data_IF_535368172164
#
_entry.id   IF_535368172164
#
_cell.length_a   1.000
_cell.length_b   1.000
_cell.length_c   1.000
_cell.angle_alpha   90.00
_cell.angle_beta   90.00
_cell.angle_gamma   90.00
#
_symmetry.space_group_name_H-M   'P 1'
#
loop_
_entity.id
_entity.type
_entity.pdbx_description
1 polymer ?
#
# COMPACT_ATOMS: atom_id res chain seq x y z
N UNK A 1 -35.26 20.23 16.98
CA UNK A 1 -35.72 20.35 15.69
C UNK A 1 -34.92 19.03 15.09
N UNK A 2 -35.20 17.99 14.86
CA UNK A 2 -34.38 16.47 14.25
C UNK A 2 -35.14 15.98 12.81
N UNK A 3 -33.71 15.90 12.15
CA UNK A 3 -33.65 15.31 10.69
C UNK A 3 -33.55 14.44 10.56
N UNK A 4 -34.62 13.32 11.09
CA UNK A 4 -35.15 12.04 10.81
C UNK A 4 -35.91 11.63 9.69
N UNK A 5 -35.32 11.59 8.41
CA UNK A 5 -35.46 11.61 7.19
C UNK A 5 -35.23 10.42 6.43
N UNK A 6 -34.72 9.41 7.10
CA UNK A 6 -34.26 8.29 6.02
C UNK A 6 -35.75 7.64 5.53
N UNK A 7 -35.04 6.48 4.68
CA UNK A 7 -36.07 5.79 3.56
C UNK A 7 -37.31 5.24 4.24
N UNK A 8 -37.46 5.04 5.64
CA UNK A 8 -38.51 4.57 6.04
C UNK A 8 -39.63 5.58 5.86
N UNK A 9 -39.40 7.17 6.12
CA UNK A 9 -40.88 7.76 5.54
C UNK A 9 -40.89 7.40 4.15
N UNK A 10 -40.14 7.79 3.50
CA UNK A 10 -40.75 7.59 1.97
C UNK A 10 -41.34 6.80 1.44
N UNK A 11 -41.00 5.25 2.50
CA UNK A 11 -41.46 3.88 1.92
C UNK A 11 -43.17 3.81 2.83
N UNK A 12 -43.14 4.74 3.75
CA UNK A 12 -44.38 4.89 4.26
C UNK A 12 -45.73 5.40 3.51
N UNK A 13 -45.11 6.82 2.69
CA UNK A 13 -45.59 7.66 2.32
C UNK A 13 -46.42 6.96 0.72
N UNK A 14 -45.37 5.71 0.04
CA UNK A 14 -45.48 5.55 -1.21
C UNK A 14 -45.82 3.73 -1.42
N UNK A 15 -45.49 3.49 -0.15
CA UNK A 15 -46.12 1.95 -0.31
C UNK A 15 -47.58 1.96 0.29
N UNK A 16 -48.94 1.45 0.26
CA UNK A 16 -49.67 0.89 0.50
C UNK A 16 -49.22 -1.02 0.63
N UNK A 17 -48.93 -1.17 1.97
CA UNK A 17 -48.01 -2.43 2.10
C UNK A 17 -48.75 -3.68 1.60
N UNK A 18 -49.35 -3.84 -0.07
CA UNK A 18 -49.79 -5.27 -0.42
C UNK A 18 -48.46 -5.47 -1.10
N UNK A 19 -48.14 -6.91 -0.83
CA UNK A 19 -47.13 -7.62 -1.66
C UNK A 19 -46.96 -7.22 -2.81
N UNK A 20 -48.24 -7.15 -3.70
CA UNK A 20 -48.57 -7.18 -5.02
C UNK A 20 -48.09 -5.50 -5.97
N UNK A 21 -47.76 -4.74 -5.11
CA UNK A 21 -47.64 -3.21 -5.65
C UNK A 21 -45.63 -3.09 -5.29
N UNK A 22 -45.28 -4.02 -5.03
CA UNK A 22 -43.71 -4.10 -4.66
C UNK A 22 -42.68 -3.73 -6.34
N UNK A 23 -43.29 -3.49 -7.30
CA UNK A 23 -42.98 -3.27 -8.98
C UNK A 23 -43.52 -2.10 -9.08
N UNK A 24 -43.43 -1.07 -8.43
CA UNK A 24 -44.69 0.10 -8.62
C UNK A 24 -43.61 1.53 -9.08
N UNK A 25 -42.10 1.39 -8.42
CA UNK A 25 -41.63 2.94 -9.03
C UNK A 25 -40.52 2.60 -9.23
N UNK A 26 -39.79 2.14 -10.44
CA UNK A 26 -38.60 2.35 -11.04
C UNK A 26 -38.79 3.28 -11.40
N UNK A 27 -39.72 4.38 -11.50
CA UNK A 27 -39.77 5.76 -12.09
C UNK A 27 -38.69 6.60 -10.44
N UNK A 28 -39.43 6.79 -9.70
CA UNK A 28 -38.43 6.81 -8.41
C UNK A 28 -37.76 6.42 -7.71
N UNK A 29 -36.91 5.20 -8.44
CA UNK A 29 -35.88 4.51 -8.51
C UNK A 29 -34.76 5.15 -9.33
N UNK A 30 -34.96 5.35 -10.63
CA UNK A 30 -34.25 5.47 -11.25
C UNK A 30 -33.82 7.16 -11.58
N UNK A 31 -35.11 7.78 -10.79
CA UNK A 31 -34.77 9.64 -10.49
C UNK A 31 -34.05 9.90 -9.59
N UNK A 32 -34.22 8.65 -8.78
CA UNK A 32 -32.82 9.04 -7.18
C UNK A 32 -31.97 8.59 -7.67
N UNK A 33 -31.64 7.75 -8.84
CA UNK A 33 -30.34 7.05 -8.89
C UNK A 33 -29.53 8.22 -9.94
N UNK A 34 -30.22 8.57 -10.79
CA UNK A 34 -30.02 9.86 -11.45
C UNK A 34 -29.61 10.94 -10.43
N UNK A 35 -30.70 11.61 -10.02
CA UNK A 35 -29.89 12.44 -8.44
C UNK A 35 -28.94 12.58 -8.07
N UNK A 36 -28.53 11.14 -7.70
CA UNK A 36 -27.64 10.56 -6.71
C UNK A 36 -26.27 10.52 -7.21
N UNK A 37 -26.52 10.38 -8.71
CA UNK A 37 -25.42 9.97 -9.74
C UNK A 37 -25.12 11.76 -9.84
N UNK A 38 -25.54 12.18 -9.73
CA UNK A 38 -25.15 13.60 -10.70
C UNK A 38 -24.73 14.36 -8.95
N UNK A 39 -25.46 14.38 -8.04
CA UNK A 39 -25.24 14.94 -6.68
C UNK A 39 -23.56 14.51 -6.61
N UNK A 40 -23.40 12.74 -6.42
CA UNK A 40 -22.01 12.51 -6.46
C UNK A 40 -20.50 12.48 -7.43
N UNK A 41 -21.11 13.25 -8.62
CA UNK A 41 -20.15 13.74 -9.63
C UNK A 41 -20.12 15.43 -8.81
N UNK A 42 -20.85 15.96 -8.94
CA UNK A 42 -20.99 17.41 -8.17
C UNK A 42 -19.99 17.28 -6.98
N UNK A 43 -20.21 16.19 -6.11
CA UNK A 43 -19.66 16.21 -4.41
C UNK A 43 -18.33 16.11 -4.81
N UNK A 44 -18.04 15.03 -5.98
CA UNK A 44 -16.13 14.71 -5.96
C UNK A 44 -15.85 15.60 -6.33
N UNK A 45 -16.29 16.38 -7.68
CA UNK A 45 -15.83 17.78 -8.40
C UNK A 45 -15.59 18.70 -7.32
N UNK A 46 -16.66 18.96 -6.13
CA UNK A 46 -16.25 19.74 -5.51
C UNK A 46 -15.06 19.83 -4.83
N UNK A 47 -15.08 18.49 -3.98
CA UNK A 47 -13.76 17.56 -2.79
C UNK A 47 -12.42 18.35 -3.85
N UNK A 48 -12.36 17.64 -4.90
CA UNK A 48 -11.32 17.78 -5.40
C UNK A 48 -10.86 19.17 -5.94
N UNK A 49 -12.00 20.19 -6.24
CA UNK A 49 -11.70 21.81 -6.48
C UNK A 49 -11.40 22.15 -5.19
N UNK A 50 -11.91 21.76 -4.33
CA UNK A 50 -10.85 22.39 -2.64
C UNK A 50 -9.89 21.50 -2.47
N UNK A 51 -9.74 20.46 -2.32
CA UNK A 51 -8.40 19.60 -2.38
C UNK A 51 -7.61 20.42 -2.81
N UNK A 52 -7.57 20.74 -4.67
CA UNK A 52 -6.65 21.71 -5.38
C UNK A 52 -6.55 22.59 -4.99
N UNK A 53 -7.52 23.79 -4.42
CA UNK A 53 -7.34 25.12 -3.89
C UNK A 53 -6.30 25.15 -2.90
N UNK A 54 -6.49 23.79 -1.94
CA UNK A 54 -5.03 23.81 -0.49
C UNK A 54 -3.74 23.45 -1.10
N UNK A 55 -3.73 22.58 -1.99
CA UNK A 55 -2.88 22.24 -2.82
C UNK A 55 -2.09 23.01 -3.38
N UNK A 56 -2.39 24.01 -3.90
CA UNK A 56 -2.12 25.06 -5.10
C UNK A 56 -0.58 25.84 -4.42
N UNK A 57 -1.33 26.44 -3.18
CA UNK A 57 -0.18 27.21 -2.41
C UNK A 57 0.82 26.47 -1.89
N UNK A 58 0.74 24.87 -2.07
CA UNK A 58 2.15 24.12 -0.88
C UNK A 58 3.22 24.38 -1.97
N UNK A 59 4.34 24.37 -1.34
CA UNK A 59 5.69 24.57 -2.29
C UNK A 59 5.63 22.92 -2.58
N UNK A 60 6.70 22.78 -3.87
CA UNK A 60 6.34 21.70 -4.83
C UNK A 60 7.22 20.91 -3.63
N UNK A 61 6.21 19.71 -3.34
CA UNK A 61 6.42 18.68 -2.79
C UNK A 61 7.65 17.53 -3.15
N UNK A 62 8.59 17.38 -2.29
CA UNK A 62 10.23 17.02 -2.01
C UNK A 62 9.85 15.08 -2.11
N UNK A 63 10.33 14.70 -2.10
CA UNK A 63 10.68 12.94 -1.81
C UNK A 63 9.88 12.90 0.05
N UNK A 64 9.43 11.64 0.08
CA UNK A 64 8.60 11.48 1.75
C UNK A 64 10.01 10.86 2.52
N UNK A 65 10.28 11.84 3.23
CA UNK A 65 11.42 11.17 3.99
C UNK A 65 10.88 10.82 5.41
N UNK A 66 10.99 9.24 6.11
CA UNK A 66 10.53 8.81 7.16
C UNK A 66 11.43 9.10 8.38
N UNK A 67 11.38 9.44 9.14
CA UNK A 67 12.60 9.66 10.19
C UNK A 67 12.97 8.23 10.88
N UNK A 68 14.34 7.71 11.29
CA UNK A 68 14.02 6.52 12.17
C UNK A 68 13.34 6.24 13.38
N UNK A 69 13.12 7.40 13.78
CA UNK A 69 12.58 7.21 15.43
C UNK A 69 11.30 6.96 15.24
N UNK A 70 10.49 7.49 14.15
CA UNK A 70 9.37 7.01 14.06
C UNK A 70 9.29 5.49 13.44
N UNK A 71 10.16 5.28 12.77
CA UNK A 71 10.06 3.73 12.49
C UNK A 71 10.43 2.79 13.38
N UNK A 72 11.01 2.91 14.67
CA UNK A 72 11.61 2.08 15.65
C UNK A 72 10.31 2.23 16.46
N UNK A 73 9.81 3.58 16.49
CA UNK A 73 8.68 3.98 17.46
C UNK A 73 7.18 2.71 17.20
N UNK A 74 7.07 2.90 15.89
CA UNK A 74 5.70 2.37 15.05
C UNK A 74 6.12 1.13 13.86
N UNK A 75 6.89 0.23 14.44
CA UNK A 75 7.10 -1.07 13.67
C UNK A 75 6.08 -1.81 13.14
N UNK A 76 5.23 -2.04 13.80
CA UNK A 76 3.86 -2.89 13.18
C UNK A 76 3.42 -2.11 11.86
N UNK A 77 2.97 -0.54 12.26
CA UNK A 77 2.45 0.35 11.56
C UNK A 77 3.07 0.46 10.01
N UNK A 78 5.05 0.26 10.17
CA UNK A 78 5.75 0.42 9.34
C UNK A 78 5.51 -0.44 8.50
N UNK A 79 5.65 -1.39 8.94
CA UNK A 79 5.28 -3.14 8.30
C UNK A 79 4.41 -3.28 7.10
N UNK A 80 3.37 -2.41 7.93
CA UNK A 80 1.43 -2.26 7.23
C UNK A 80 1.51 -1.82 6.13
N UNK A 81 2.49 -0.45 5.75
CA UNK A 81 2.68 0.67 4.90
C UNK A 81 3.59 -0.53 4.11
N UNK A 82 5.02 -1.15 4.72
CA UNK A 82 5.69 -1.65 3.73
C UNK A 82 4.98 -2.28 2.89
N UNK A 83 4.13 -3.24 3.39
CA UNK A 83 2.96 -4.27 2.52
C UNK A 83 2.46 -3.41 1.22
N UNK A 84 1.94 -2.74 2.00
CA UNK A 84 1.05 -1.95 0.96
C UNK A 84 2.06 -0.41 -0.28
N UNK A 85 3.24 -1.26 -0.48
CA UNK A 85 3.75 -0.27 -1.56
C UNK A 85 4.96 -1.59 -1.78
N UNK A 86 4.45 -2.48 -1.51
CA UNK A 86 5.96 -3.72 -1.71
C UNK A 86 6.34 -3.59 -3.53
N UNK A 87 5.24 -3.23 -4.21
CA UNK A 87 6.05 -3.67 -5.66
C UNK A 87 6.75 -2.36 -6.09
N UNK A 88 6.66 -1.71 -4.99
CA UNK A 88 8.05 -0.05 -5.37
C UNK A 88 9.60 -0.93 -4.12
N UNK A 89 9.09 -1.59 -3.42
CA UNK A 89 10.19 -2.34 -2.88
C UNK A 89 10.79 -3.73 -3.48
N UNK A 90 9.89 -4.01 -4.36
CA UNK A 90 10.87 -4.73 -4.87
C UNK A 90 11.63 -4.22 -6.27
N UNK A 91 11.74 -3.38 -6.90
CA UNK A 91 12.90 -2.58 -7.48
C UNK A 91 14.06 -2.64 -6.87
N UNK A 92 13.78 -2.61 -5.27
CA UNK A 92 15.78 -3.24 -4.92
C UNK A 92 15.90 -1.48 -3.96
N UNK A 93 16.72 -1.54 -3.42
CA UNK A 93 17.50 -0.55 -2.52
C UNK A 93 18.06 0.68 -3.57
N UNK A 94 17.55 1.72 -3.73
CA UNK A 94 18.28 2.68 -4.78
C UNK A 94 17.37 3.00 -5.92
N UNK A 95 16.50 2.55 -6.60
CA UNK A 95 15.67 2.43 -7.44
C UNK A 95 14.21 3.46 -7.20
N UNK A 96 13.70 2.87 -6.20
CA UNK A 96 12.33 3.97 -5.80
C UNK A 96 12.46 4.56 -4.26
N UNK A 97 13.72 3.99 -3.32
CA UNK A 97 13.83 4.13 -1.61
C UNK A 97 14.80 4.22 -1.99
N UNK A 98 15.47 4.41 -0.80
CA UNK A 98 16.68 5.02 -0.10
C UNK A 98 16.79 4.91 1.33
N UNK A 99 17.64 4.56 2.40
CA UNK A 99 17.80 4.62 3.34
C UNK A 99 19.25 5.48 3.47
N UNK A 100 19.23 6.23 4.34
CA UNK A 100 20.46 7.80 5.14
C UNK A 100 21.24 6.96 6.11
N UNK A 101 22.18 7.55 6.06
CA UNK A 101 23.21 7.33 6.91
C UNK A 101 22.43 7.35 8.55
N UNK A 102 21.92 8.13 8.80
CA UNK A 102 21.09 8.46 9.78
C UNK A 102 20.23 7.38 10.17
N UNK A 103 19.96 6.69 9.33
CA UNK A 103 18.60 5.41 9.55
C UNK A 103 17.25 5.75 8.72
N UNK A 104 17.47 7.09 8.50
CA UNK A 104 16.21 7.83 7.78
C UNK A 104 16.10 6.86 6.48
N UNK A 105 14.24 6.46 6.16
CA UNK A 105 14.08 6.41 4.76
C UNK A 105 13.24 7.21 3.85
N UNK A 106 14.01 7.43 2.70
CA UNK A 106 13.47 8.21 1.60
C UNK A 106 12.79 7.82 0.47
N UNK A 107 11.56 8.04 0.56
CA UNK A 107 11.00 7.31 -1.08
C UNK A 107 11.18 8.57 -2.31
N UNK A 108 11.23 7.84 -3.36
CA UNK A 108 11.65 9.23 -4.15
C UNK A 108 9.99 9.36 -5.20
N UNK A 109 8.94 9.74 -4.30
CA UNK A 109 7.99 9.92 -4.76
C UNK A 109 7.44 11.13 -5.17
N UNK A 110 8.36 12.38 -5.02
CA UNK A 110 8.54 13.79 -5.66
C UNK A 110 8.15 14.06 -6.76
N UNK A 111 7.64 15.24 -7.06
CA UNK A 111 7.62 15.69 -8.92
C UNK A 111 8.35 15.61 -9.38
N UNK A 112 9.84 15.25 -8.55
CA UNK A 112 11.12 15.11 -9.65
C UNK A 112 11.77 13.76 -9.55
N UNK A 113 11.31 13.28 -10.54
CA UNK A 113 11.89 11.86 -10.83
C UNK A 113 13.06 11.56 -11.05
N UNK A 114 13.97 10.96 -9.82
CA UNK A 114 15.59 10.92 -10.27
C UNK A 114 15.30 10.46 -11.37
N UNK A 115 16.32 10.26 -12.02
CA UNK A 115 16.86 10.21 -13.67
C UNK A 115 16.96 8.81 -14.68
N UNK A 116 16.42 7.98 -13.54
CA UNK A 116 16.63 6.26 -13.65
C UNK A 116 15.76 5.34 -13.72
N UNK A 117 13.96 6.18 -13.93
CA UNK A 117 12.66 5.46 -12.99
C UNK A 117 12.41 4.12 -14.43
N UNK A 118 12.95 3.70 -15.17
CA UNK A 118 12.63 2.57 -16.01
C UNK A 118 12.17 1.67 -15.47
N UNK A 119 12.34 1.42 -13.87
CA UNK A 119 12.10 0.06 -13.73
C UNK A 119 10.57 0.28 -12.67
N UNK A 120 10.13 0.96 -12.52
CA UNK A 120 9.00 1.54 -11.58
C UNK A 120 7.86 0.46 -12.01
N UNK A 121 7.00 -0.04 -10.60
CA UNK A 121 5.57 -0.87 -10.30
C UNK A 121 4.93 -0.34 -11.67
N UNK A 122 4.38 -0.98 -12.40
CA UNK A 122 2.94 -0.78 -13.60
C UNK A 122 1.95 0.13 -12.87
N UNK A 123 1.27 0.67 -13.19
CA UNK A 123 -0.04 1.61 -12.89
C UNK A 123 -0.95 0.90 -13.16
N UNK A 124 -1.70 0.33 -12.44
CA UNK A 124 -2.77 -0.30 -12.52
C UNK A 124 -4.18 0.72 -12.96
N UNK A 125 -5.11 0.72 -14.33
CA UNK A 125 -5.96 1.45 -14.61
C UNK A 125 -6.89 1.09 -13.60
N UNK A 126 -7.74 2.13 -13.19
CA UNK A 126 -9.11 1.60 -11.79
C UNK A 126 -9.91 0.80 -13.22
N UNK A 127 -10.58 1.12 -14.19
CA UNK A 127 -11.27 0.13 -14.99
C UNK A 127 -10.95 -1.07 -15.00
N UNK A 128 -9.89 -1.32 -14.25
CA UNK A 128 -8.75 -3.32 -15.47
C UNK A 128 -8.55 -3.77 -14.02
N UNK A 129 -8.61 -2.85 -13.05
CA UNK A 129 -8.18 -3.08 -11.17
C UNK A 129 -9.20 -3.17 -10.68
N UNK A 130 -9.33 -3.44 -9.61
CA UNK A 130 -10.30 -3.29 -8.32
C UNK A 130 -9.59 -3.51 -7.24
N UNK A 131 -10.44 -2.94 -5.43
CA UNK A 131 -9.23 -2.66 -4.28
C UNK A 131 -8.73 -4.81 -4.44
N UNK A 132 -9.87 -5.43 -4.45
CA UNK A 132 -9.47 -6.23 -4.39
C UNK A 132 -8.39 -7.60 -4.76
N UNK A 133 -8.44 -6.90 -6.40
CA UNK A 133 -7.06 -7.21 -7.09
C UNK A 133 -6.06 -6.69 -7.06
N UNK A 134 -6.10 -5.46 -6.52
CA UNK A 134 -4.78 -4.63 -6.63
C UNK A 134 -4.47 -5.06 -4.97
N UNK A 135 -4.61 -5.57 -3.70
CA UNK A 135 -4.52 -5.92 -2.69
C UNK A 135 -3.70 -7.42 -2.74
N UNK A 136 -4.65 -8.16 -3.66
CA UNK A 136 -4.06 -9.51 -3.85
C UNK A 136 -2.62 -9.36 -4.54
N UNK A 137 -2.66 -8.33 -5.43
CA UNK A 137 -1.26 -7.84 -6.54
C UNK A 137 0.15 -7.73 -5.19
N UNK A 138 -0.24 -6.61 -4.44
CA UNK A 138 0.71 -6.14 -3.39
C UNK A 138 0.77 -7.45 -2.45
N UNK A 139 -0.12 -8.05 -1.97
CA UNK A 139 0.58 -9.73 -1.18
C UNK A 139 1.39 -10.31 -1.75
N UNK A 140 1.08 -10.47 -3.41
CA UNK A 140 1.88 -11.56 -4.12
C UNK A 140 3.14 -10.53 -4.20
N UNK A 141 3.57 -9.41 -4.36
CA UNK A 141 4.93 -8.41 -4.32
C UNK A 141 5.20 -8.84 -3.01
N UNK A 142 4.35 -8.48 -2.15
CA UNK A 142 4.92 -8.58 -0.82
C UNK A 142 5.69 -10.08 -0.39
N UNK A 143 5.27 -11.43 -0.86
CA UNK A 143 5.65 -12.68 -0.85
C UNK A 143 7.17 -12.66 -1.88
N UNK A 144 6.74 -11.75 -2.84
CA UNK A 144 8.07 -11.89 -4.10
C UNK A 144 9.35 -11.22 -3.15
N UNK A 145 8.91 -10.20 -2.33
CA UNK A 145 10.13 -9.80 -1.64
C UNK A 145 10.74 -10.76 -0.57
N UNK A 146 10.04 -11.02 0.35
CA UNK A 146 10.18 -12.20 1.25
C UNK A 146 10.81 -13.93 0.49
N UNK A 147 10.83 -13.74 -0.46
CA UNK A 147 10.84 -15.07 -1.26
C UNK A 147 12.26 -14.88 -1.80
N UNK A 148 12.81 -13.45 -2.78
CA UNK A 148 13.66 -12.85 -3.23
C UNK A 148 15.13 -12.99 -2.51
N UNK A 149 14.43 -12.17 -0.82
CA UNK A 149 15.82 -11.97 -0.38
C UNK A 149 15.86 -10.52 -0.59
N UNK A 150 15.15 -9.51 -1.23
CA UNK A 150 15.14 -8.37 -1.48
C UNK A 150 15.52 -7.67 -0.44
N UNK A 151 16.15 -6.76 -0.43
CA UNK A 151 16.72 -5.73 1.51
C UNK A 151 15.27 -5.01 1.14
N UNK A 152 15.04 -4.85 2.38
CA UNK A 152 13.27 -4.18 2.77
C UNK A 152 13.99 -3.23 3.78
N UNK A 153 13.50 -1.94 3.75
CA UNK A 153 13.78 -0.85 4.98
C UNK A 153 12.63 -1.31 6.47
N UNK A 154 13.44 -2.45 6.92
CA UNK A 154 12.53 -3.23 7.99
C UNK A 154 13.79 -3.56 8.74
N UNK A 155 13.30 -3.43 10.34
CA UNK A 155 14.15 -3.89 11.68
C UNK A 155 13.95 -5.12 11.49
N UNK A 156 12.49 -5.13 12.07
CA UNK A 156 11.85 -6.70 12.62
C UNK A 156 10.81 -6.77 11.81
N UNK A 157 10.80 -7.52 11.14
CA UNK A 157 9.83 -8.64 9.98
C UNK A 157 8.64 -9.52 10.90
N UNK A 158 7.58 -9.08 10.99
CA UNK A 158 6.87 -10.20 11.61
C UNK A 158 5.78 -10.39 10.46
N UNK A 159 5.86 -11.93 10.46
CA UNK A 159 5.74 -13.35 9.65
C UNK A 159 4.82 -14.17 10.86
N UNK A 160 2.95 -13.99 10.13
CA UNK A 160 2.00 -15.25 10.41
C UNK A 160 2.58 -16.52 10.19
N UNK A 161 2.31 -17.93 10.89
CA UNK A 161 2.47 -19.06 10.36
C UNK A 161 1.62 -19.46 10.24
N UNK A 162 1.22 -20.67 9.32
CA UNK A 162 0.13 -21.30 8.79
C UNK A 162 -0.68 -21.71 9.81
N UNK A 163 -0.42 -21.57 11.20
CA UNK A 163 -1.60 -21.85 11.92
C UNK A 163 -1.75 -20.26 12.91
N UNK A 164 -1.95 -19.25 12.36
CA UNK A 164 -2.06 -18.20 13.08
C UNK A 164 -0.79 -17.43 14.34
N UNK A 165 0.21 -18.11 14.61
CA UNK A 165 1.20 -17.51 15.31
C UNK A 165 1.92 -17.10 14.87
N UNK A 166 2.74 -15.13 15.51
CA UNK A 166 3.45 -14.53 14.76
C UNK A 166 4.22 -15.16 15.40
N UNK A 167 5.23 -14.98 14.33
CA UNK A 167 6.95 -15.54 14.16
C UNK A 167 7.45 -14.26 13.90
N UNK A 168 8.45 -13.48 14.84
CA UNK A 168 9.27 -12.15 14.73
C UNK A 168 10.71 -12.55 14.46
N UNK A 169 11.19 -12.37 13.15
CA UNK A 169 12.51 -12.25 12.46
C UNK A 169 13.01 -11.09 12.05
N UNK A 170 13.69 -10.92 13.05
CA UNK A 170 15.00 -10.04 12.47
C UNK A 170 15.61 -9.80 11.09
N UNK A 171 14.83 -8.55 11.03
CA UNK A 171 15.58 -8.29 9.81
C UNK A 171 16.25 -6.92 9.21
N UNK A 172 17.45 -7.31 10.02
CA UNK A 172 18.70 -6.53 10.04
C UNK A 172 19.16 -6.17 8.41
N UNK A 173 19.18 -5.16 7.65
CA UNK A 173 19.46 -4.61 6.76
C UNK A 173 21.17 -4.72 7.28
N UNK A 174 21.39 -5.08 7.99
CA UNK A 174 23.61 -5.31 8.38
C UNK A 174 23.28 -6.51 8.57
N UNK A 175 22.60 -7.24 8.54
CA UNK A 175 22.69 -9.51 8.74
C UNK A 175 23.42 -9.61 7.46
N UNK A 176 23.43 -9.24 6.03
CA UNK A 176 23.60 -9.51 4.82
C UNK A 176 25.09 -9.46 4.67
N UNK A 177 26.09 -8.70 5.27
CA UNK A 177 27.67 -8.60 5.15
C UNK A 177 28.17 -9.35 6.05
N UNK A 178 27.43 -9.72 7.26
CA UNK A 178 27.97 -11.17 8.09
C UNK A 178 27.89 -12.56 7.16
N UNK A 179 26.61 -12.72 7.17
CA UNK A 179 25.78 -14.23 6.46
C UNK A 179 27.33 -14.20 4.95
N UNK A 180 27.44 -13.34 4.53
CA UNK A 180 28.13 -13.85 2.85
C UNK A 180 29.95 -13.58 3.52
N UNK A 181 30.23 -13.07 4.72
CA UNK A 181 31.60 -13.46 5.20
C UNK A 181 31.54 -14.57 5.51
N UNK A 182 30.90 -15.32 6.30
CA UNK A 182 30.89 -16.69 6.61
C UNK A 182 30.52 -18.13 5.43
N UNK A 183 29.95 -17.36 4.78
CA UNK A 183 29.86 -18.44 4.13
C UNK A 183 31.35 -18.98 3.15
N UNK A 184 31.58 -17.57 2.88
CA UNK A 184 33.43 -17.47 1.89
C UNK A 184 34.36 -17.96 2.57
N UNK A 185 34.18 -17.93 3.69
CA UNK A 185 35.50 -18.59 4.70
C UNK A 185 35.00 -20.04 4.76
N UNK A 186 33.93 -20.69 4.86
CA UNK A 186 33.51 -22.34 4.91
C UNK A 186 34.21 -22.68 3.79
N UNK A 187 33.98 -22.11 2.60
CA UNK A 187 34.01 -22.00 1.24
C UNK A 187 35.60 -22.41 0.77
N UNK A 188 36.04 -21.60 1.43
CA UNK A 188 37.78 -21.16 1.60
C UNK A 188 38.48 -22.60 2.01
N UNK A 189 38.25 -23.14 3.06
CA UNK A 189 38.38 -23.56 4.33
C UNK A 189 38.30 -25.32 3.50
N UNK A 190 37.15 -25.88 2.90
CA UNK A 190 36.62 -27.20 1.97
C UNK A 190 37.68 -26.99 0.60
N UNK A 191 38.03 -25.99 0.14
CA UNK A 191 38.95 -25.99 -0.80
C UNK A 191 40.08 -26.50 -0.72
N UNK A 192 40.82 -26.31 0.61
CA UNK A 192 42.31 -26.90 1.02
C UNK A 192 42.67 -27.70 1.51
N UNK A 193 41.31 -28.53 2.18
CA UNK A 193 41.41 -29.29 3.17
C UNK A 193 41.48 -31.02 1.58
N UNK A 194 40.55 -30.43 0.98
CA UNK A 194 40.60 -31.68 -0.80
C UNK A 194 41.62 -31.26 -1.72
N UNK A 195 42.62 -31.10 -1.41
CA UNK A 195 43.85 -30.92 -2.13
C UNK A 195 45.31 -31.87 -1.42
N UNK A 196 45.23 -32.38 -0.64
CA UNK A 196 46.17 -33.26 0.14
C UNK A 196 45.41 -35.07 0.20
N UNK A 197 44.94 -35.37 -0.60
CA UNK A 197 44.42 -36.67 -0.60
C UNK A 197 44.69 -37.02 -2.06
#
# INVERSE_FOLDING_TARGET
MIFGTGITNITKATSSFHPSHIIGNIFVRLQAEKQMAAFQSLCISKQEATVSKFASPLPPYGNTIIPHEIIEKHTRSWQAHLERVSDFLLTGKGSWWMEHENGDIEFYDGEQPPDNHSEGPSLHHFRSSNFKSEEKYLEECWEKCLRLGVTLPIKVLRIEDEHGNMNVVQHSSVNRLEMESDYNLMSQNNTILNSWT
#
